data_IF_926485913970
#
_entry.id   IF_926485913970
#
_cell.length_a   1.000
_cell.length_b   1.000
_cell.length_c   1.000
_cell.angle_alpha   90.00
_cell.angle_beta   90.00
_cell.angle_gamma   90.00
#
_symmetry.space_group_name_H-M   'P 1'
#
loop_
_entity.id
_entity.type
_entity.pdbx_description
1 polymer ?
#
# COMPACT_ATOMS: atom_id res chain seq x y z
N UNK A 1 -2.11 -40.75 -15.34
CA UNK A 1 -2.71 -41.22 -14.35
C UNK A 1 -3.67 -42.13 -15.17
N UNK A 2 -4.59 -43.42 -14.85
CA UNK A 2 -5.92 -43.93 -15.44
C UNK A 2 -6.14 -44.68 -14.49
N UNK A 3 -7.89 -44.60 -14.85
CA UNK A 3 -8.58 -45.31 -13.86
C UNK A 3 -9.17 -46.39 -14.51
N UNK A 4 -9.31 -47.61 -14.14
CA UNK A 4 -10.08 -48.52 -14.25
C UNK A 4 -11.47 -48.64 -13.88
N UNK A 5 -12.49 -48.55 -15.03
CA UNK A 5 -14.10 -48.87 -14.28
C UNK A 5 -14.49 -50.04 -14.48
N UNK A 6 -15.19 -50.72 -13.12
CA UNK A 6 -15.32 -51.56 -12.37
C UNK A 6 -15.82 -52.50 -13.99
N UNK A 7 -15.49 -52.07 -15.20
CA UNK A 7 -16.49 -52.98 -16.28
C UNK A 7 -14.84 -53.23 -16.82
N UNK A 8 -13.66 -53.16 -16.12
CA UNK A 8 -12.49 -53.76 -16.88
C UNK A 8 -11.82 -52.56 -17.89
N UNK A 9 -12.71 -51.61 -18.34
CA UNK A 9 -12.63 -50.61 -19.62
C UNK A 9 -11.46 -49.71 -18.75
N UNK A 10 -10.21 -49.57 -19.49
CA UNK A 10 -9.53 -48.81 -18.87
C UNK A 10 -9.09 -47.45 -19.42
N UNK A 11 -9.76 -46.40 -18.61
CA UNK A 11 -9.96 -44.61 -18.94
C UNK A 11 -8.70 -44.61 -19.83
N UNK A 12 -8.89 -43.07 -20.52
CA UNK A 12 -8.18 -42.64 -21.30
C UNK A 12 -6.58 -42.44 -20.59
N UNK A 13 -5.39 -42.92 -20.15
CA UNK A 13 -4.69 -42.16 -19.82
C UNK A 13 -4.12 -40.43 -19.93
N UNK A 14 -4.46 -39.90 -18.40
CA UNK A 14 -4.38 -38.86 -18.13
C UNK A 14 -2.76 -37.99 -18.12
N UNK A 15 -2.83 -37.44 -19.01
CA UNK A 15 -1.22 -36.59 -19.01
C UNK A 15 -1.21 -35.37 -18.27
N UNK A 16 -0.52 -34.58 -17.98
CA UNK A 16 -0.21 -33.66 -17.70
C UNK A 16 1.41 -33.32 -17.73
N UNK A 17 1.75 -32.97 -19.15
CA UNK A 17 3.02 -32.14 -19.43
C UNK A 17 2.93 -30.77 -20.07
N UNK A 18 3.21 -29.92 -18.94
CA UNK A 18 3.65 -28.86 -19.12
C UNK A 18 5.06 -27.74 -18.84
N UNK A 19 4.93 -26.35 -18.98
CA UNK A 19 5.87 -25.56 -18.92
C UNK A 19 5.53 -24.78 -18.29
N UNK A 20 6.55 -24.21 -16.90
CA UNK A 20 6.07 -22.73 -16.42
C UNK A 20 7.75 -22.00 -16.32
N UNK A 21 6.99 -21.04 -16.82
CA UNK A 21 8.47 -20.02 -17.14
C UNK A 21 7.69 -18.78 -16.29
N UNK A 22 9.41 -18.47 -15.79
CA UNK A 22 8.88 -17.37 -15.00
C UNK A 22 10.14 -15.87 -15.23
N UNK A 23 9.62 -14.41 -14.96
CA UNK A 23 10.56 -13.56 -15.98
C UNK A 23 10.48 -12.45 -14.61
N UNK A 24 11.65 -12.24 -13.85
CA UNK A 24 11.68 -10.88 -13.00
C UNK A 24 12.41 -9.58 -13.04
N UNK A 25 12.14 -8.55 -13.33
CA UNK A 25 12.76 -7.38 -13.56
C UNK A 25 12.88 -6.47 -12.51
N UNK A 26 13.70 -6.41 -11.82
CA UNK A 26 13.47 -5.39 -10.81
C UNK A 26 15.15 -4.04 -11.55
N UNK A 27 13.86 -3.21 -11.29
CA UNK A 27 15.13 -1.83 -11.81
C UNK A 27 14.52 -0.59 -11.16
N UNK A 28 15.92 -0.29 -10.55
CA UNK A 28 15.48 1.33 -9.78
C UNK A 28 16.46 2.23 -10.31
N UNK A 29 15.18 3.42 -11.09
CA UNK A 29 15.34 4.30 -12.08
C UNK A 29 16.39 5.73 -11.22
N UNK A 30 15.77 5.68 -9.57
CA UNK A 30 16.80 6.47 -8.92
C UNK A 30 16.68 6.24 -7.50
N UNK A 31 17.31 6.85 -6.16
CA UNK A 31 16.88 6.62 -5.12
C UNK A 31 15.65 6.61 -4.62
N UNK A 32 14.31 7.25 -5.02
CA UNK A 32 13.31 7.37 -5.15
C UNK A 32 12.30 7.05 -6.00
N UNK A 33 12.60 6.52 -7.31
CA UNK A 33 11.76 5.64 -8.45
C UNK A 33 12.43 4.36 -8.23
N UNK A 34 11.69 3.11 -8.21
CA UNK A 34 11.64 2.11 -8.79
C UNK A 34 10.58 1.19 -9.29
N UNK A 35 10.20 0.45 -10.00
CA UNK A 35 9.52 -0.80 -10.84
C UNK A 35 10.11 -1.94 -10.82
N UNK A 36 9.40 -2.89 -10.27
CA UNK A 36 9.44 -4.26 -10.54
C UNK A 36 8.78 -5.37 -11.04
N UNK A 37 9.06 -5.74 -12.46
CA UNK A 37 7.79 -6.25 -13.34
C UNK A 37 8.44 -7.97 -13.45
N UNK A 38 6.90 -8.47 -13.24
CA UNK A 38 6.76 -9.93 -13.04
C UNK A 38 6.53 -10.42 -14.41
N UNK A 39 6.70 -11.43 -15.05
CA UNK A 39 6.10 -12.03 -16.03
C UNK A 39 5.76 -13.77 -15.41
N UNK A 40 5.23 -14.37 -15.27
CA UNK A 40 4.97 -16.09 -15.39
C UNK A 40 3.67 -16.50 -16.10
N UNK A 41 4.22 -16.88 -17.22
CA UNK A 41 3.27 -18.27 -18.14
C UNK A 41 3.34 -19.61 -17.73
N UNK A 42 2.34 -20.21 -18.05
CA UNK A 42 2.38 -22.06 -18.14
C UNK A 42 1.52 -21.91 -18.96
N UNK A 43 1.90 -23.24 -19.69
CA UNK A 43 1.40 -23.39 -20.74
C UNK A 43 1.61 -25.19 -21.27
N UNK A 44 1.01 -25.90 -21.67
CA UNK A 44 0.42 -27.56 -21.74
C UNK A 44 1.38 -27.66 -23.14
N UNK A 45 1.81 -28.93 -22.73
CA UNK A 45 2.90 -29.53 -24.12
C UNK A 45 2.43 -30.63 -24.46
N UNK A 46 0.81 -31.39 -24.17
CA UNK A 46 0.34 -32.24 -24.22
C UNK A 46 1.14 -33.10 -25.89
N UNK A 47 0.75 -31.65 -26.68
CA UNK A 47 0.99 -32.23 -28.37
C UNK A 47 2.30 -32.94 -28.53
N UNK A 48 3.46 -32.05 -27.83
CA UNK A 48 4.88 -33.12 -27.40
C UNK A 48 4.78 -34.29 -27.02
N UNK A 49 4.11 -35.33 -26.56
CA UNK A 49 4.21 -36.62 -26.04
C UNK A 49 4.91 -37.28 -26.78
N UNK A 50 6.02 -37.65 -26.22
CA UNK A 50 7.15 -38.22 -26.86
C UNK A 50 8.36 -37.88 -27.51
N UNK A 51 7.85 -36.63 -27.77
CA UNK A 51 9.49 -35.56 -28.53
C UNK A 51 9.17 -34.18 -27.48
N UNK A 52 9.87 -34.59 -26.42
CA UNK A 52 10.02 -32.90 -25.39
C UNK A 52 11.26 -32.91 -26.06
N UNK A 53 11.89 -32.90 -26.37
CA UNK A 53 13.28 -32.50 -26.90
C UNK A 53 12.85 -31.94 -28.30
N UNK A 54 11.90 -32.11 -29.22
CA UNK A 54 11.37 -31.03 -30.30
C UNK A 54 11.01 -29.58 -29.69
N UNK A 55 10.36 -29.77 -28.58
CA UNK A 55 9.60 -28.69 -28.09
C UNK A 55 10.89 -27.42 -27.51
N UNK A 56 11.82 -28.33 -26.90
CA UNK A 56 13.17 -27.54 -26.50
C UNK A 56 13.78 -26.98 -27.35
N UNK A 57 14.20 -28.10 -28.82
CA UNK A 57 14.59 -27.66 -29.59
C UNK A 57 14.65 -26.27 -30.68
N UNK A 58 12.96 -26.09 -30.65
CA UNK A 58 12.07 -25.35 -30.91
C UNK A 58 11.90 -24.22 -30.56
N UNK A 59 12.13 -23.88 -29.25
CA UNK A 59 11.65 -23.39 -28.15
C UNK A 59 10.52 -22.99 -27.93
N UNK A 60 9.60 -23.61 -28.34
CA UNK A 60 8.04 -23.74 -28.79
C UNK A 60 7.22 -23.80 -27.41
N UNK A 61 6.91 -22.93 -26.07
CA UNK A 61 6.38 -22.98 -25.31
C UNK A 61 5.19 -24.06 -25.41
N UNK A 62 4.61 -24.51 -26.22
CA UNK A 62 3.74 -25.59 -26.72
C UNK A 62 2.26 -24.16 -26.03
N UNK A 63 0.94 -25.24 -25.74
CA UNK A 63 -0.48 -24.03 -25.79
C UNK A 63 -0.03 -23.53 -24.45
N UNK A 64 0.04 -22.02 -24.43
CA UNK A 64 -0.44 -21.17 -23.57
C UNK A 64 -1.93 -21.36 -22.43
N UNK A 65 -1.66 -21.64 -21.81
CA UNK A 65 -3.07 -21.76 -20.30
C UNK A 65 -3.01 -20.37 -19.87
N UNK A 66 -2.11 -20.03 -19.09
CA UNK A 66 -2.14 -18.84 -17.91
C UNK A 66 -0.89 -17.83 -18.29
N UNK A 67 -0.96 -16.51 -18.15
CA UNK A 67 -0.13 -15.59 -18.53
C UNK A 67 -0.29 -14.95 -16.94
N UNK A 68 0.20 -14.29 -15.95
CA UNK A 68 0.67 -13.73 -15.01
C UNK A 68 1.27 -12.19 -14.94
N UNK A 69 0.91 -11.33 -15.28
CA UNK A 69 1.67 -9.92 -15.05
C UNK A 69 1.74 -9.31 -14.10
N UNK A 70 2.68 -8.29 -13.42
CA UNK A 70 2.58 -7.68 -12.35
C UNK A 70 3.74 -6.87 -12.42
N UNK A 71 3.51 -5.18 -12.38
CA UNK A 71 3.93 -4.16 -12.44
C UNK A 71 3.97 -3.63 -10.99
N UNK A 72 4.92 -3.20 -10.32
CA UNK A 72 4.79 -2.27 -9.01
C UNK A 72 5.97 -1.54 -9.49
N UNK A 73 5.58 0.40 -9.02
CA UNK A 73 6.31 0.79 -9.24
C UNK A 73 5.89 2.04 -8.07
N UNK A 74 7.41 2.41 -7.25
CA UNK A 74 7.56 3.15 -6.26
C UNK A 74 7.83 4.39 -6.15
N UNK A 75 7.16 5.24 -5.82
CA UNK A 75 7.83 6.53 -5.51
C UNK A 75 8.02 7.78 -4.61
N UNK A 76 8.94 7.75 -3.69
CA UNK A 76 8.89 8.24 -2.31
C UNK A 76 10.25 9.57 -2.44
N UNK A 77 9.84 10.25 -3.51
CA UNK A 77 11.15 11.43 -3.60
C UNK A 77 11.26 12.13 -1.98
N UNK A 78 12.55 12.56 -1.44
CA UNK A 78 12.86 13.16 -0.26
C UNK A 78 13.33 14.04 -0.56
N UNK A 79 12.63 15.21 -1.11
CA UNK A 79 12.60 16.58 -1.91
C UNK A 79 12.73 17.46 -0.41
N UNK A 80 11.82 17.17 0.37
CA UNK A 80 11.41 18.08 1.52
C UNK A 80 11.70 17.75 2.93
N UNK A 81 12.08 18.03 4.13
CA UNK A 81 12.04 17.61 5.01
C UNK A 81 10.47 17.56 5.70
N UNK A 82 10.06 18.96 5.15
CA UNK A 82 8.54 18.96 5.89
C UNK A 82 7.44 18.36 5.76
N UNK A 83 7.62 17.65 3.91
CA UNK A 83 6.71 16.76 3.09
C UNK A 83 7.54 15.57 3.07
N UNK A 84 6.72 14.34 3.40
CA UNK A 84 7.55 12.89 2.75
C UNK A 84 6.34 12.41 2.31
N UNK A 85 6.14 12.62 0.27
CA UNK A 85 5.23 11.85 -0.35
C UNK A 85 5.96 10.53 -0.47
N UNK A 86 5.08 9.42 -0.98
CA UNK A 86 5.04 8.41 -0.98
C UNK A 86 3.97 8.07 -1.55
N UNK A 87 4.05 7.29 -3.35
CA UNK A 87 3.51 7.00 -4.14
C UNK A 87 3.39 5.37 -4.44
N UNK A 88 2.71 4.13 -4.69
CA UNK A 88 3.07 3.45 -5.01
C UNK A 88 2.11 3.10 -6.34
N UNK A 89 2.31 2.60 -7.22
CA UNK A 89 1.34 2.00 -8.03
C UNK A 89 1.71 0.38 -8.82
N UNK A 90 0.42 -0.31 -8.68
CA UNK A 90 1.12 -2.09 -8.69
C UNK A 90 -0.08 -2.13 -9.30
N UNK A 91 -0.37 -2.84 -10.46
CA UNK A 91 -0.70 -3.37 -11.41
C UNK A 91 -0.51 -4.89 -11.64
N UNK A 92 -1.51 -5.79 -11.47
CA UNK A 92 -1.90 -7.34 -12.11
C UNK A 92 -2.72 -7.61 -12.58
N UNK A 93 -1.95 -8.44 -14.11
CA UNK A 93 -3.25 -8.63 -14.55
C UNK A 93 -2.96 -10.52 -15.20
N UNK A 94 -4.09 -11.09 -15.01
CA UNK A 94 -4.19 -12.58 -15.83
C UNK A 94 -4.89 -12.68 -16.50
N UNK A 95 -4.43 -13.20 -17.49
CA UNK A 95 -4.88 -14.25 -18.62
C UNK A 95 -4.90 -15.75 -18.52
N UNK A 96 -6.59 -16.18 -18.65
CA UNK A 96 -5.96 -17.68 -18.33
C UNK A 96 -7.31 -18.40 -19.66
N UNK A 97 -6.81 -19.44 -20.78
CA UNK A 97 -7.31 -20.37 -21.30
C UNK A 97 -7.79 -21.90 -20.63
N UNK A 98 -8.82 -22.11 -20.60
CA UNK A 98 -9.45 -22.70 -20.06
C UNK A 98 -9.38 -24.41 -21.58
N UNK A 99 -9.17 -23.83 -22.46
CA UNK A 99 -9.08 -24.94 -23.57
C UNK A 99 -10.37 -25.24 -24.08
N UNK A 100 -11.47 -25.29 -23.05
CA UNK A 100 -12.66 -26.39 -23.45
C UNK A 100 -13.58 -25.44 -23.99
N UNK A 101 -13.49 -23.87 -23.86
CA UNK A 101 -14.71 -23.14 -24.54
C UNK A 101 -13.98 -22.32 -24.68
N UNK A 102 -14.81 -21.66 -26.39
CA UNK A 102 -14.48 -20.48 -26.92
C UNK A 102 -13.97 -19.10 -26.27
N UNK A 103 -13.21 -18.25 -25.96
CA UNK A 103 -12.61 -16.86 -25.62
C UNK A 103 -11.95 -17.76 -24.26
N UNK A 104 -11.27 -16.39 -23.41
CA UNK A 104 -10.31 -16.55 -22.58
C UNK A 104 -10.53 -15.52 -21.17
N UNK A 105 -10.68 -15.58 -19.99
CA UNK A 105 -10.88 -15.30 -18.67
C UNK A 105 -9.57 -14.40 -18.68
N UNK A 106 -9.89 -12.97 -18.54
CA UNK A 106 -8.72 -11.79 -17.84
C UNK A 106 -9.41 -11.31 -16.91
N UNK A 107 -8.42 -10.99 -15.95
CA UNK A 107 -8.83 -9.81 -14.92
C UNK A 107 -6.96 -9.13 -14.55
N UNK A 108 -7.71 -7.94 -14.09
CA UNK A 108 -6.89 -6.93 -13.57
C UNK A 108 -7.04 -6.24 -12.85
N UNK A 109 -6.15 -6.35 -12.21
CA UNK A 109 -6.44 -5.61 -10.48
C UNK A 109 -4.64 -4.80 -10.56
N UNK A 110 -5.91 -3.41 -10.47
CA UNK A 110 -4.80 -2.11 -10.46
C UNK A 110 -5.07 -1.51 -9.11
N UNK A 111 -3.89 -0.46 -8.28
CA UNK A 111 -3.96 -0.22 -7.02
C UNK A 111 -2.74 0.90 -7.14
N UNK A 112 -3.27 1.92 -7.19
CA UNK A 112 -2.58 3.16 -6.43
C UNK A 112 -3.10 3.51 -5.22
N UNK A 113 -1.71 3.74 -4.49
CA UNK A 113 -1.79 4.35 -3.04
C UNK A 113 -0.51 5.30 -2.90
N UNK A 114 -1.21 6.55 -2.62
CA UNK A 114 -0.28 7.66 -2.06
C UNK A 114 -0.70 8.57 -0.74
N UNK A 115 0.42 8.46 0.05
CA UNK A 115 0.29 8.83 1.19
C UNK A 115 1.31 9.90 1.72
N UNK A 116 1.25 11.21 2.34
CA UNK A 116 1.43 12.16 2.15
C UNK A 116 1.72 12.56 3.69
N UNK A 117 2.93 12.62 4.20
CA UNK A 117 3.38 13.20 5.90
C UNK A 117 3.58 14.23 5.80
N UNK A 118 2.83 15.69 6.42
CA UNK A 118 3.46 16.51 6.58
C UNK A 118 4.27 17.04 7.88
N UNK A 119 5.29 17.81 8.04
CA UNK A 119 5.60 17.67 9.42
C UNK A 119 5.38 19.51 9.78
N UNK A 120 4.63 19.82 10.29
CA UNK A 120 4.46 21.77 10.67
C UNK A 120 5.45 22.21 11.17
N UNK A 121 5.96 21.54 11.91
CA UNK A 121 7.13 22.28 12.99
C UNK A 121 8.33 22.55 11.65
N UNK A 122 8.36 21.43 11.11
CA UNK A 122 9.67 21.60 9.41
C UNK A 122 9.28 22.83 8.87
N UNK A 123 8.13 23.19 8.47
CA UNK A 123 8.01 23.85 8.27
C UNK A 123 8.32 25.51 8.73
N UNK A 124 7.91 25.65 9.70
CA UNK A 124 7.63 27.12 10.17
C UNK A 124 9.00 27.17 10.62
N UNK A 125 10.43 25.90 10.97
CA UNK A 125 11.95 26.10 11.02
C UNK A 125 12.64 26.32 9.43
N UNK A 126 11.93 26.35 8.43
CA UNK A 126 12.31 26.83 7.37
C UNK A 126 12.67 28.92 7.47
N UNK A 127 12.11 28.91 7.94
CA UNK A 127 11.63 30.43 8.08
C UNK A 127 11.74 30.93 9.35
N UNK A 128 12.03 30.56 10.78
CA UNK A 128 12.67 30.40 11.61
C UNK A 128 12.79 29.21 12.85
N UNK A 129 14.47 29.32 12.94
CA UNK A 129 14.98 28.15 13.82
C UNK A 129 14.93 29.11 15.29
N UNK A 130 14.54 28.64 16.34
CA UNK A 130 14.64 29.07 17.53
C UNK A 130 15.95 28.71 17.96
N UNK A 131 17.14 29.74 18.56
CA UNK A 131 18.16 29.07 19.88
C UNK A 131 17.95 27.61 20.33
N UNK A 132 18.82 27.06 19.70
CA UNK A 132 18.34 25.51 20.80
C UNK A 132 19.30 25.71 21.95
N UNK A 133 18.14 25.39 22.98
CA UNK A 133 18.52 25.56 24.54
C UNK A 133 19.08 24.06 24.27
N UNK A 134 20.55 24.23 24.20
CA UNK A 134 20.91 22.73 24.11
C UNK A 134 20.94 22.80 25.34
N UNK A 135 19.92 21.69 26.25
CA UNK A 135 20.04 21.16 27.56
C UNK A 135 21.56 19.94 27.72
N UNK A 136 22.31 21.05 28.40
CA UNK A 136 22.92 20.63 28.83
C UNK A 136 22.49 19.29 29.82
N UNK A 137 22.70 18.62 28.99
CA UNK A 137 22.71 17.04 30.15
C UNK A 137 23.74 17.09 30.70
N UNK A 138 23.59 17.64 32.26
CA UNK A 138 24.61 17.73 33.04
C UNK A 138 24.65 16.41 33.36
N UNK A 139 25.35 15.41 32.52
CA UNK A 139 25.25 14.00 33.12
C UNK A 139 26.47 14.41 34.31
N UNK A 140 25.55 13.95 35.40
CA UNK A 140 26.12 13.77 36.84
C UNK A 140 26.91 12.61 36.79
N UNK A 141 28.26 12.43 36.21
CA UNK A 141 29.34 11.69 36.32
C UNK A 141 29.44 11.02 37.37
N UNK A 142 28.28 10.34 37.94
CA UNK A 142 28.92 9.23 39.23
C UNK A 142 30.53 8.86 39.06
N UNK A 143 31.38 9.32 40.04
CA UNK A 143 32.47 9.06 40.32
C UNK A 143 32.88 7.33 39.41
N UNK A 144 33.67 7.58 38.42
CA UNK A 144 34.92 6.41 37.96
C UNK A 144 36.37 7.19 37.96
N UNK A 145 37.07 6.85 38.35
CA UNK A 145 38.91 7.31 38.22
C UNK A 145 39.05 6.70 37.10
N UNK A 146 39.54 6.91 35.75
CA UNK A 146 40.39 6.85 35.07
C UNK A 146 41.11 7.86 34.70
N UNK A 147 42.36 7.91 34.62
CA UNK A 147 43.13 8.35 33.86
C UNK A 147 43.37 8.10 32.26
N UNK A 148 43.08 9.25 31.46
CA UNK A 148 43.25 8.54 30.20
C UNK A 148 43.21 10.70 29.29
N UNK A 149 43.75 10.93 29.05
CA UNK A 149 44.15 12.47 28.59
C UNK A 149 44.40 11.83 27.09
N UNK A 150 43.14 11.81 26.44
CA UNK A 150 42.66 12.41 24.26
C UNK A 150 42.31 13.67 24.51
N UNK A 151 43.35 14.77 24.58
CA UNK A 151 43.29 15.98 23.57
C UNK A 151 42.01 15.71 21.97
N UNK A 152 40.71 15.93 22.23
CA UNK A 152 39.94 16.04 21.11
C UNK A 152 39.67 17.68 20.40
N UNK A 153 40.05 18.46 19.60
CA UNK A 153 39.95 19.60 19.15
C UNK A 153 38.49 20.10 18.85
N UNK A 154 38.71 21.40 19.86
CA UNK A 154 37.06 22.17 19.93
C UNK A 154 37.11 22.77 18.14
N UNK A 155 36.46 21.45 17.32
CA UNK A 155 35.99 22.29 16.19
C UNK A 155 34.29 23.75 16.42
N UNK A 156 34.85 24.94 16.91
CA UNK A 156 33.84 25.36 17.45
C UNK A 156 33.33 26.27 15.69
N UNK A 157 32.73 25.83 15.44
CA UNK A 157 31.60 25.88 13.83
C UNK A 157 30.68 27.09 15.17
N UNK A 158 31.01 28.28 14.31
CA UNK A 158 30.50 29.50 14.90
C UNK A 158 28.93 29.17 14.91
N UNK A 159 28.16 28.97 15.65
CA UNK A 159 26.39 29.08 15.07
C UNK A 159 25.89 30.63 15.09
N UNK A 160 25.79 30.90 14.11
CA UNK A 160 24.84 32.28 13.64
C UNK A 160 23.65 32.04 15.22
N UNK A 161 24.06 33.24 16.03
CA UNK A 161 23.02 33.52 17.00
C UNK A 161 21.94 34.00 15.94
N UNK A 162 20.88 33.66 15.89
CA UNK A 162 19.89 34.11 15.60
C UNK A 162 18.70 34.88 16.39
N UNK A 163 18.80 35.98 16.88
CA UNK A 163 18.15 37.08 17.13
C UNK A 163 16.67 36.30 17.91
N UNK A 164 16.62 36.00 19.39
CA UNK A 164 15.33 34.98 19.58
C UNK A 164 14.20 36.14 19.48
N UNK A 165 12.89 36.08 19.02
CA UNK A 165 12.19 36.41 18.45
C UNK A 165 10.95 35.82 19.36
N UNK A 166 10.61 36.39 20.13
CA UNK A 166 9.67 35.85 21.68
C UNK A 166 8.09 35.45 21.28
N UNK A 167 8.01 35.98 20.14
CA UNK A 167 6.08 35.74 18.98
C UNK A 167 6.94 34.12 18.40
N UNK A 168 7.95 34.83 17.48
CA UNK A 168 8.07 33.25 16.68
C UNK A 168 8.57 32.08 17.41
N UNK A 169 8.86 32.23 18.41
CA UNK A 169 9.19 31.15 19.35
C UNK A 169 8.14 30.46 20.29
N UNK A 170 7.24 31.53 20.81
CA UNK A 170 5.75 31.12 21.25
C UNK A 170 5.23 29.93 20.43
N UNK A 171 5.34 30.37 18.58
CA UNK A 171 4.53 29.57 18.00
C UNK A 171 4.77 28.73 17.50
N UNK A 172 6.54 28.39 17.45
CA UNK A 172 7.28 27.46 17.63
C UNK A 172 6.95 26.10 18.47
N UNK A 173 6.63 26.70 19.85
CA UNK A 173 6.21 25.40 20.99
C UNK A 173 4.84 25.52 20.68
N UNK A 174 4.09 26.02 20.12
CA UNK A 174 2.99 25.53 19.51
C UNK A 174 2.58 24.46 18.87
N UNK A 175 3.14 24.79 17.20
CA UNK A 175 3.34 23.78 16.47
C UNK A 175 3.96 22.56 16.53
N UNK A 176 5.48 22.70 17.49
CA UNK A 176 6.11 21.47 18.15
C UNK A 176 5.23 20.36 18.64
N UNK A 177 4.36 21.06 19.26
CA UNK A 177 2.84 20.33 20.07
C UNK A 177 2.18 19.01 18.58
N UNK A 178 1.94 19.72 17.98
CA UNK A 178 1.65 18.82 16.59
C UNK A 178 2.31 17.88 16.36
N UNK A 179 1.75 16.76 16.07
CA UNK A 179 2.33 15.77 14.97
C UNK A 179 1.98 15.87 13.86
N UNK A 180 3.24 15.21 13.54
CA UNK A 180 2.92 15.21 11.83
C UNK A 180 1.53 15.26 10.93
N UNK A 181 1.03 15.24 10.35
CA UNK A 181 0.01 15.47 9.43
C UNK A 181 -0.03 14.33 8.74
N UNK A 182 -0.63 12.65 8.86
CA UNK A 182 -0.70 11.92 7.51
C UNK A 182 -1.79 11.64 7.14
N UNK A 183 -1.95 12.06 5.60
CA UNK A 183 -2.91 12.05 4.67
C UNK A 183 -2.44 10.61 3.61
N UNK A 184 -3.46 9.71 3.59
CA UNK A 184 -3.47 8.86 3.03
C UNK A 184 -4.59 8.36 1.73
N UNK A 185 -4.70 8.20 0.45
CA UNK A 185 -5.42 8.07 -0.37
C UNK A 185 -5.05 6.68 -0.83
N UNK A 186 -5.88 5.65 -1.12
CA UNK A 186 -5.84 4.50 -2.23
C UNK A 186 -6.79 4.12 -2.97
N UNK A 187 -6.65 3.79 -4.46
CA UNK A 187 -7.65 3.57 -4.99
C UNK A 187 -7.30 2.42 -5.51
N UNK A 188 -8.14 1.37 -5.55
CA UNK A 188 -8.32 0.09 -5.99
C UNK A 188 -8.99 -0.25 -7.11
N UNK A 189 -8.61 -0.95 -8.19
CA UNK A 189 -9.39 -0.90 -9.26
C UNK A 189 -9.42 -2.75 -9.70
N UNK A 190 -10.61 -3.38 -9.37
CA UNK A 190 -10.65 -4.70 -9.68
C UNK A 190 -11.32 -5.06 -11.27
N UNK A 191 -10.85 -5.22 -12.48
CA UNK A 191 -11.61 -5.78 -13.25
C UNK A 191 -11.65 -7.02 -13.90
N UNK A 192 -12.77 -7.34 -14.52
CA UNK A 192 -12.57 -9.57 -15.19
C UNK A 192 -13.98 -9.19 -16.48
N UNK A 193 -12.81 -9.76 -16.74
CA UNK A 193 -14.08 -10.12 -17.99
C UNK A 193 -13.96 -11.96 -18.55
N UNK A 194 -14.96 -12.22 -18.71
CA UNK A 194 -14.69 -13.57 -19.05
C UNK A 194 -15.10 -14.05 -20.46
N UNK A 195 -14.52 -14.86 -20.87
CA UNK A 195 -14.17 -15.31 -22.36
C UNK A 195 -14.39 -14.43 -23.63
N UNK A 196 -13.75 -13.21 -23.76
CA UNK A 196 -13.05 -12.76 -24.38
C UNK A 196 -12.25 -13.06 -25.73
N UNK A 197 -12.38 -12.68 -26.61
CA UNK A 197 -12.02 -13.08 -28.13
C UNK A 197 -11.15 -11.69 -28.33
N UNK A 198 -9.72 -12.65 -28.98
CA UNK A 198 -8.57 -11.53 -28.88
C UNK A 198 -7.47 -11.34 -28.06
N UNK A 199 -6.62 -10.46 -28.95
CA UNK A 199 -5.23 -9.93 -27.87
C UNK A 199 -5.84 -8.77 -27.33
N UNK A 200 -5.37 -9.16 -25.71
CA UNK A 200 -5.58 -7.78 -24.93
C UNK A 200 -4.77 -6.90 -24.52
N UNK A 201 -4.78 -5.66 -25.08
CA UNK A 201 -3.99 -4.56 -25.06
C UNK A 201 -3.36 -4.23 -24.23
N UNK A 202 -2.01 -3.94 -24.30
CA UNK A 202 -1.38 -3.53 -22.93
C UNK A 202 -2.00 -2.57 -21.98
N UNK A 203 -2.56 -1.55 -22.63
CA UNK A 203 -3.09 -0.35 -21.93
C UNK A 203 -3.96 -1.05 -20.90
N UNK A 204 -4.45 -1.86 -21.06
CA UNK A 204 -5.73 -2.51 -21.03
C UNK A 204 -5.18 -3.84 -19.16
N UNK A 205 -4.35 -4.31 -19.59
CA UNK A 205 -3.52 -4.90 -18.70
C UNK A 205 -3.13 -4.09 -17.45
N UNK A 206 -2.21 -3.29 -17.58
CA UNK A 206 -1.48 -1.89 -16.61
C UNK A 206 -1.97 -0.83 -16.29
N UNK A 207 -3.75 -0.49 -16.96
CA UNK A 207 -4.65 0.38 -16.33
C UNK A 207 -4.55 1.76 -16.98
N UNK A 208 -3.85 1.70 -18.18
CA UNK A 208 -3.76 2.95 -19.02
C UNK A 208 -4.84 3.02 -19.30
N UNK A 209 -5.82 2.20 -19.83
CA UNK A 209 -7.24 2.00 -20.40
C UNK A 209 -8.28 1.73 -19.71
N UNK A 210 -9.18 2.25 -19.77
CA UNK A 210 -10.44 1.64 -18.98
C UNK A 210 -10.98 0.18 -19.15
N UNK A 211 -10.97 0.30 -20.66
CA UNK A 211 -11.94 -1.25 -21.72
C UNK A 211 -10.93 -1.55 -22.37
N UNK A 212 -11.23 -2.72 -22.05
CA UNK A 212 -10.49 -3.76 -23.30
C UNK A 212 -10.49 -3.60 -24.62
N UNK A 213 -11.95 -3.69 -25.25
CA UNK A 213 -12.75 -3.15 -26.42
C UNK A 213 -12.84 -4.61 -26.95
N UNK A 214 -12.88 -5.56 -26.48
CA UNK A 214 -12.50 -6.44 -27.39
C UNK A 214 -14.25 -7.54 -27.02
N UNK A 215 -14.48 -8.42 -28.18
CA UNK A 215 -15.74 -8.82 -28.11
C UNK A 215 -15.80 -10.01 -27.10
N UNK A 216 -17.05 -10.99 -26.34
CA UNK A 216 -17.05 -11.61 -25.61
C UNK A 216 -17.71 -12.92 -26.46
N UNK A 217 -17.25 -14.29 -26.28
CA UNK A 217 -18.11 -14.97 -26.98
C UNK A 217 -19.53 -15.73 -26.46
N UNK A 218 -20.51 -16.22 -27.00
CA UNK A 218 -22.12 -16.23 -26.78
C UNK A 218 -21.89 -17.69 -25.30
N UNK A 219 -20.49 -18.10 -25.43
CA UNK A 219 -20.47 -18.95 -24.68
C UNK A 219 -20.80 -18.38 -23.02
N UNK A 220 -20.15 -17.54 -22.81
CA UNK A 220 -20.11 -16.49 -21.50
C UNK A 220 -21.55 -16.69 -21.00
N UNK A 221 -22.65 -16.49 -21.76
CA UNK A 221 -23.84 -16.82 -20.92
C UNK A 221 -23.77 -14.69 -20.45
N UNK A 222 -24.71 -14.64 -19.67
CA UNK A 222 -25.31 -13.32 -18.48
C UNK A 222 -23.90 -13.21 -17.59
N UNK A 223 -22.63 -14.08 -17.55
CA UNK A 223 -22.37 -13.23 -16.31
C UNK A 223 -20.59 -12.84 -17.73
N UNK A 224 -20.85 -11.36 -17.96
CA UNK A 224 -19.62 -10.91 -18.77
C UNK A 224 -18.10 -10.69 -17.73
N UNK A 225 -18.52 -10.33 -16.84
CA UNK A 225 -17.22 -10.15 -15.45
C UNK A 225 -17.77 -8.61 -14.73
N UNK A 226 -16.98 -8.69 -14.04
CA UNK A 226 -16.85 -7.84 -12.70
C UNK A 226 -16.22 -6.44 -12.79
N UNK A 227 -16.88 -5.77 -12.15
CA UNK A 227 -15.48 -4.60 -11.86
C UNK A 227 -16.00 -3.67 -10.57
N UNK A 228 -15.03 -3.46 -9.88
CA UNK A 228 -15.60 -3.11 -8.49
C UNK A 228 -14.08 -2.11 -8.10
N UNK A 229 -14.39 -0.44 -7.57
CA UNK A 229 -13.85 0.20 -8.10
C UNK A 229 -14.03 0.74 -6.70
N UNK A 230 -12.77 0.96 -5.28
CA UNK A 230 -12.69 1.32 -4.00
C UNK A 230 -11.91 2.28 -4.42
N UNK A 231 -12.39 3.43 -3.09
CA UNK A 231 -11.69 4.78 -2.73
C UNK A 231 -11.66 5.09 -1.52
N UNK A 232 -10.17 4.66 -0.88
CA UNK A 232 -10.36 5.05 0.93
C UNK A 232 -9.14 6.21 0.40
N UNK A 233 -9.55 6.90 1.70
CA UNK A 233 -9.44 8.21 2.22
C UNK A 233 -9.11 8.29 4.06
N UNK A 234 -8.02 8.73 4.35
CA UNK A 234 -7.69 8.95 5.51
C UNK A 234 -7.00 9.69 6.10
N UNK A 235 -7.10 10.41 6.68
CA UNK A 235 -6.16 11.68 7.05
C UNK A 235 -6.35 11.51 9.14
N UNK A 236 -4.88 11.28 9.32
CA UNK A 236 -4.03 11.28 10.63
C UNK A 236 -3.70 12.42 11.10
N UNK A 237 -3.80 12.95 11.89
CA UNK A 237 -3.08 14.11 12.61
C UNK A 237 -2.80 13.36 14.25
N UNK A 238 -2.26 14.91 15.38
CA UNK A 238 -2.03 14.21 17.13
C UNK A 238 -1.67 15.50 17.37
N UNK A 239 -1.91 15.70 18.79
CA UNK A 239 -1.75 17.27 19.53
C UNK A 239 -1.02 16.25 20.59
N UNK A 240 0.01 16.83 20.91
CA UNK A 240 0.72 16.85 22.17
C UNK A 240 0.52 17.99 23.33
N UNK A 241 -0.64 17.41 24.26
CA UNK A 241 -0.81 18.46 25.28
C UNK A 241 -0.03 18.71 26.42
N UNK A 242 0.24 17.37 26.83
CA UNK A 242 1.50 17.37 27.62
C UNK A 242 2.53 16.23 27.46
N UNK A 243 3.48 16.46 28.14
CA UNK A 243 4.15 15.30 28.02
C UNK A 243 3.66 13.72 28.25
N UNK A 244 2.56 13.74 28.75
CA UNK A 244 1.95 12.60 29.80
C UNK A 244 0.72 12.48 28.71
N UNK A 245 0.09 13.26 28.13
CA UNK A 245 -1.51 13.17 27.35
C UNK A 245 -1.18 14.03 25.99
N UNK A 246 -1.69 13.08 25.21
CA UNK A 246 -1.45 13.10 23.04
C UNK A 246 -2.85 12.77 23.32
N UNK A 247 -3.09 14.13 22.18
CA UNK A 247 -4.75 13.56 21.53
C UNK A 247 -4.29 13.03 19.86
N UNK A 248 -4.73 12.26 19.35
CA UNK A 248 -5.09 11.32 18.30
C UNK A 248 -6.26 11.85 17.50
N UNK A 249 -6.25 12.51 16.17
CA UNK A 249 -7.44 12.76 15.52
C UNK A 249 -7.33 11.41 14.26
N UNK A 250 -8.58 10.86 14.12
CA UNK A 250 -7.93 9.94 12.56
C UNK A 250 -9.95 10.34 11.92
N UNK A 251 -9.22 10.70 10.92
CA UNK A 251 -10.56 10.38 10.05
C UNK A 251 -10.40 9.21 8.51
N UNK A 252 -11.49 8.56 8.40
CA UNK A 252 -11.68 7.63 7.38
C UNK A 252 -12.35 7.63 6.19
N UNK A 253 -12.26 7.52 5.45
CA UNK A 253 -13.91 7.71 4.14
C UNK A 253 -13.54 6.88 3.16
N UNK A 254 -14.30 5.61 3.07
CA UNK A 254 -14.22 4.50 2.17
C UNK A 254 -15.60 4.22 0.95
N UNK A 255 -14.98 4.39 -0.12
CA UNK A 255 -16.27 4.21 -0.96
C UNK A 255 -16.09 2.96 -2.04
N UNK A 256 -17.00 2.32 -1.50
CA UNK A 256 -16.95 1.15 -3.00
C UNK A 256 -17.84 0.92 -4.10
N UNK A 257 -17.86 0.54 -4.77
CA UNK A 257 -18.84 0.58 -6.52
C UNK A 257 -18.30 -0.60 -6.78
N UNK A 258 -19.52 -1.92 -6.70
CA UNK A 258 -18.92 -3.06 -7.74
C UNK A 258 -20.42 -3.48 -8.15
N UNK A 259 -19.76 -3.75 -9.75
CA UNK A 259 -20.78 -4.40 -10.68
C UNK A 259 -20.44 -5.44 -11.32
N UNK A 260 -21.50 -6.49 -10.40
CA UNK A 260 -21.30 -7.68 -10.63
C UNK A 260 -21.69 -8.08 -12.31
N UNK A 261 -21.45 -9.35 -12.18
CA UNK A 261 -21.10 -10.44 -13.64
C UNK A 261 -22.67 -9.92 -14.38
N UNK A 262 -23.29 -9.96 -13.40
CA UNK A 262 -24.96 -10.51 -13.61
C UNK A 262 -25.57 -8.74 -13.77
N UNK A 263 -24.65 -7.58 -13.90
CA UNK A 263 -24.83 -6.28 -14.15
C UNK A 263 -25.25 -5.84 -13.14
N UNK A 264 -25.39 -5.97 -11.80
CA UNK A 264 -25.71 -5.83 -10.45
C UNK A 264 -24.67 -4.83 -9.62
N UNK A 265 -25.55 -3.21 -9.86
CA UNK A 265 -24.77 -2.64 -9.03
C UNK A 265 -24.74 -2.59 -7.51
N UNK A 266 -23.94 -2.55 -6.52
CA UNK A 266 -23.63 -2.23 -5.55
C UNK A 266 -22.62 -0.94 -4.91
N UNK A 267 -23.50 -0.28 -4.22
CA UNK A 267 -22.59 1.05 -3.98
C UNK A 267 -22.62 1.30 -2.53
N UNK A 268 -21.26 1.04 -1.64
CA UNK A 268 -21.35 1.05 -0.12
C UNK A 268 -20.18 2.25 -0.21
N UNK A 269 -20.71 3.48 0.98
CA UNK A 269 -19.99 4.10 1.74
C UNK A 269 -19.97 4.20 3.33
N UNK A 270 -18.47 4.29 3.39
CA UNK A 270 -18.65 4.64 4.94
C UNK A 270 -17.38 5.29 5.12
N UNK A 271 -17.98 6.08 6.29
CA UNK A 271 -17.14 7.70 6.91
C UNK A 271 -17.51 7.36 7.96
N UNK A 272 -16.53 7.97 9.32
CA UNK A 272 -16.43 8.43 9.95
C UNK A 272 -17.42 9.76 10.18
N UNK A 273 -18.73 9.37 10.89
CA UNK A 273 -19.27 10.92 11.41
C UNK A 273 -20.20 11.25 12.36
N UNK A 274 -20.92 12.40 13.10
CA UNK A 274 -21.94 12.88 13.81
C UNK A 274 -22.79 12.85 13.34
N UNK A 275 -23.90 12.23 14.20
CA UNK A 275 -25.57 12.32 13.80
C UNK A 275 -26.27 13.12 14.53
N UNK A 276 -27.03 13.94 13.63
CA UNK A 276 -27.92 15.30 14.68
C UNK A 276 -29.14 14.18 14.33
N UNK A 277 -29.82 13.56 14.31
CA UNK A 277 -30.98 12.64 14.55
C UNK A 277 -30.99 11.29 14.86
N UNK A 278 -32.30 10.79 15.25
CA UNK A 278 -32.12 9.55 16.21
C UNK A 278 -32.32 8.58 15.11
N UNK A 279 -32.22 8.33 13.92
CA UNK A 279 -32.30 7.40 13.36
C UNK A 279 -31.28 7.39 12.71
N UNK A 280 -30.10 8.19 13.10
CA UNK A 280 -28.67 7.98 12.70
C UNK A 280 -28.21 8.52 11.44
N UNK A 281 -29.74 9.14 9.92
CA UNK A 281 -29.38 9.05 8.48
C UNK A 281 -28.79 10.50 8.10
N UNK A 282 -28.85 11.41 9.15
CA UNK A 282 -28.60 13.07 9.20
C UNK A 282 -26.92 13.19 9.78
N UNK A 283 -26.00 13.76 9.28
CA UNK A 283 -24.78 13.45 10.00
C UNK A 283 -23.42 14.66 9.48
N UNK A 284 -22.63 15.12 9.74
CA UNK A 284 -21.79 15.64 9.08
C UNK A 284 -19.98 14.53 9.71
N UNK A 285 -19.25 14.93 8.53
CA UNK A 285 -17.66 14.23 9.31
C UNK A 285 -17.23 14.69 9.81
N UNK A 286 -17.53 14.04 10.80
CA UNK A 286 -16.38 14.17 11.76
C UNK A 286 -14.89 13.05 12.42
N UNK A 287 -13.81 13.47 12.50
CA UNK A 287 -12.80 12.70 12.93
C UNK A 287 -12.79 11.96 13.99
N UNK A 288 -12.59 10.80 13.91
CA UNK A 288 -12.57 9.91 15.48
C UNK A 288 -11.67 10.70 16.29
N UNK A 289 -11.10 10.52 17.61
CA UNK A 289 -10.79 11.22 18.57
C UNK A 289 -10.29 10.28 19.37
N UNK A 290 -8.72 10.22 19.95
CA UNK A 290 -8.45 9.30 21.03
C UNK A 290 -7.70 10.01 21.92
N UNK A 291 -7.40 10.00 23.72
CA UNK A 291 -6.38 10.20 23.66
C UNK A 291 -5.74 9.13 24.83
N UNK A 292 -4.22 9.67 24.70
CA UNK A 292 -3.42 8.76 25.77
C UNK A 292 -3.08 9.74 26.37
N UNK A 293 -3.25 8.70 28.06
CA UNK A 293 -2.80 9.06 29.16
C UNK A 293 -1.28 8.35 29.66
N UNK A 294 -0.03 8.68 29.36
CA UNK A 294 0.64 7.65 30.38
C UNK A 294 1.23 8.46 31.57
N UNK A 295 1.76 7.40 32.61
CA UNK A 295 2.02 8.17 33.92
C UNK A 295 0.81 8.04 34.57
N UNK A 296 0.10 7.30 34.42
CA UNK A 296 -1.25 6.85 35.41
C UNK A 296 -0.43 6.12 36.40
N UNK A 297 0.34 5.74 36.44
CA UNK A 297 1.40 5.17 37.66
C UNK A 297 1.24 6.18 38.71
N UNK A 298 1.33 7.25 38.80
CA UNK A 298 1.51 8.06 39.40
C UNK A 298 0.37 9.01 40.25
N UNK A 299 -0.67 8.18 39.68
CA UNK A 299 -2.15 8.34 40.63
C UNK A 299 -2.12 7.69 41.86
N UNK A 300 -2.73 8.42 42.80
CA UNK A 300 -2.66 8.09 44.21
C UNK A 300 -2.75 6.74 44.46
N UNK A 301 -3.95 6.17 43.24
CA UNK A 301 -4.92 5.32 43.80
C UNK A 301 -4.04 3.86 43.23
N UNK A 302 -3.76 4.45 41.95
CA UNK A 302 -2.88 3.11 40.89
C UNK A 302 -1.44 3.15 41.42
N UNK A 303 -0.72 3.91 42.34
CA UNK A 303 0.79 3.71 42.37
C UNK A 303 0.91 2.69 43.79
N UNK A 304 -0.50 1.76 44.20
CA UNK A 304 -0.10 0.80 44.94
C UNK A 304 -0.31 -0.62 43.94
N UNK A 305 -1.12 -0.49 43.11
CA UNK A 305 -1.65 -1.49 42.07
C UNK A 305 -0.14 -1.53 41.23
N UNK A 306 0.54 -1.17 40.47
CA UNK A 306 0.95 -0.83 39.54
C UNK A 306 2.28 -0.24 39.48
N UNK A 307 3.67 -0.64 39.28
CA UNK A 307 4.65 0.01 38.87
C UNK A 307 4.73 0.88 37.47
N UNK A 308 3.68 0.70 36.44
CA UNK A 308 3.72 1.28 35.09
C UNK A 308 2.33 1.18 34.99
N UNK A 309 1.68 2.15 34.22
CA UNK A 309 0.14 1.86 33.97
C UNK A 309 0.18 3.09 32.74
N UNK A 310 -0.70 2.80 31.39
CA UNK A 310 -1.13 3.94 30.55
C UNK A 310 -2.56 3.25 30.29
N UNK A 311 -3.16 4.66 30.03
CA UNK A 311 -4.70 4.66 29.59
C UNK A 311 -5.15 5.10 28.13
#
# INVERSE_FOLDING_TARGET
>A
SWNETRSSIRSPDNYNFGISRNMNLDYKFTNSLSTKYSWAGQSKLNDYRGYAWMALKNLDPGLVTNVTESMNTTYSPQLFKWLKPNMSYSASYRWTDDLSREGQNISSNLRFSSSFTLTPVQILELLYKPPSKSNRNTTKTRNSRSRGKVTSENNTKKKKETKEIKSLTFIHGLIDKVNPISLSYTETLNRSANQVIGSVPSGYKFGWMPEHGLEQSSEVGSNFGSWDHKRDGSFRSGLKLSRLITVNLNFSQNFSSVISGTGVEQRTMTRDYITFDELFKNGIPFPGWSFRVSGVEKWPIIKWVAKSASL
#
